data_IF_591600565127
#
_entry.id   IF_591600565127
#
_cell.length_a   1.000
_cell.length_b   1.000
_cell.length_c   1.000
_cell.angle_alpha   90.00
_cell.angle_beta   90.00
_cell.angle_gamma   90.00
#
_symmetry.space_group_name_H-M   'P 1'
#
loop_
_entity.id
_entity.type
_entity.pdbx_description
1 polymer ?
#
# COMPACT_ATOMS: atom_id res chain seq x y z
N UNK A 1 -8.30 17.17 -9.68
CA UNK A 1 -9.26 17.54 -8.13
C UNK A 1 -7.92 17.49 -6.99
N UNK A 2 -8.25 18.30 -6.36
CA UNK A 2 -6.95 18.56 -5.15
C UNK A 2 -7.32 17.61 -4.57
N UNK A 3 -6.58 16.48 -3.82
CA UNK A 3 -6.73 15.35 -2.97
C UNK A 3 -6.94 16.34 -1.34
N UNK A 4 -8.18 15.53 -0.74
CA UNK A 4 -7.73 16.21 0.77
C UNK A 4 -6.82 15.83 1.61
N UNK A 5 -6.12 16.91 2.18
CA UNK A 5 -5.28 16.74 3.06
C UNK A 5 -5.89 16.99 4.10
N UNK A 6 -5.32 15.98 5.35
CA UNK A 6 -5.67 16.32 6.56
C UNK A 6 -4.46 16.02 7.56
N UNK A 7 -3.99 16.89 8.42
CA UNK A 7 -3.05 17.25 9.10
C UNK A 7 -2.71 16.38 10.48
N UNK A 8 -2.42 15.11 10.55
CA UNK A 8 -2.10 14.44 11.51
C UNK A 8 -1.10 14.29 12.60
N UNK A 9 -0.41 15.31 12.64
CA UNK A 9 1.08 15.00 13.36
C UNK A 9 1.37 14.25 14.01
N UNK A 10 0.65 13.68 14.80
CA UNK A 10 1.04 12.68 15.66
C UNK A 10 1.30 11.24 15.24
N UNK A 11 0.26 11.08 13.84
CA UNK A 11 0.14 10.03 13.55
C UNK A 11 1.43 8.93 13.43
N UNK A 12 3.11 9.48 13.07
CA UNK A 12 3.65 8.88 13.07
C UNK A 12 4.17 8.45 14.23
N UNK A 13 3.94 8.75 15.37
CA UNK A 13 4.62 8.70 16.32
C UNK A 13 3.82 7.44 17.26
N UNK A 14 2.87 7.09 16.62
CA UNK A 14 2.61 5.85 16.98
C UNK A 14 3.41 4.70 16.32
N UNK A 15 4.53 4.64 15.16
CA UNK A 15 5.38 3.86 14.90
C UNK A 15 6.42 3.51 16.44
N UNK A 16 6.53 2.30 16.10
CA UNK A 16 7.75 1.89 17.21
C UNK A 16 8.82 2.73 17.15
N UNK A 17 9.90 2.97 17.86
CA UNK A 17 11.00 4.13 17.87
C UNK A 17 11.70 4.06 16.89
N UNK A 18 11.94 2.46 16.09
CA UNK A 18 13.05 2.19 15.68
C UNK A 18 12.67 2.23 13.57
N UNK A 19 10.91 1.86 13.86
CA UNK A 19 10.51 2.21 12.05
C UNK A 19 10.45 3.69 12.48
N UNK A 20 9.84 4.79 13.54
CA UNK A 20 10.02 5.73 13.27
C UNK A 20 10.61 6.39 12.90
N UNK A 21 11.91 5.98 13.48
CA UNK A 21 14.02 6.88 12.94
C UNK A 21 13.92 6.10 11.58
N UNK A 22 13.80 5.04 11.45
CA UNK A 22 13.92 4.88 9.83
C UNK A 22 13.27 5.45 8.99
N UNK A 23 11.61 5.44 8.70
CA UNK A 23 11.19 6.31 8.49
C UNK A 23 11.42 7.71 7.94
N UNK A 24 11.94 8.53 9.39
CA UNK A 24 12.23 9.86 8.95
C UNK A 24 13.18 10.06 8.62
N UNK A 25 14.31 8.93 8.65
CA UNK A 25 15.61 9.47 8.11
C UNK A 25 15.48 9.18 6.54
N UNK A 26 14.81 8.16 5.65
CA UNK A 26 14.21 8.11 4.50
C UNK A 26 13.51 8.91 4.09
N UNK A 27 12.39 10.03 4.67
CA UNK A 27 11.75 10.70 4.75
C UNK A 27 12.63 12.14 4.41
N UNK A 28 13.89 12.44 4.86
CA UNK A 28 14.79 13.02 4.72
C UNK A 28 15.63 13.11 3.48
N UNK A 29 16.20 12.05 3.84
CA UNK A 29 16.88 11.58 2.65
C UNK A 29 15.64 11.86 1.04
N UNK A 30 15.10 11.32 0.76
CA UNK A 30 14.33 11.64 0.04
C UNK A 30 13.86 13.03 -0.38
N UNK A 31 13.52 13.88 0.85
CA UNK A 31 13.28 15.13 0.20
C UNK A 31 14.56 15.85 0.05
N UNK A 32 15.47 15.65 0.51
CA UNK A 32 17.00 16.15 0.46
C UNK A 32 17.76 15.88 -1.08
N UNK A 33 17.25 14.62 -2.10
CA UNK A 33 17.29 14.24 -2.94
C UNK A 33 16.51 15.33 -3.57
N UNK A 34 14.97 16.10 -3.62
CA UNK A 34 14.44 16.25 -4.45
C UNK A 34 12.97 14.86 -5.11
N UNK A 35 13.03 14.64 -4.18
CA UNK A 35 11.82 13.66 -4.25
C UNK A 35 10.56 13.31 -3.19
N UNK A 36 9.25 13.21 -3.26
CA UNK A 36 8.48 12.73 -2.81
C UNK A 36 8.75 11.44 -1.86
N UNK A 37 8.38 10.98 -1.09
CA UNK A 37 8.29 9.66 -0.23
C UNK A 37 7.07 10.01 0.42
N UNK A 38 5.68 8.85 0.53
CA UNK A 38 4.88 8.81 1.78
C UNK A 38 4.56 7.33 2.06
N UNK A 39 4.61 7.27 3.21
CA UNK A 39 3.81 6.10 3.74
C UNK A 39 2.31 5.45 3.00
N UNK A 40 2.20 3.94 2.77
CA UNK A 40 1.01 4.64 2.14
C UNK A 40 0.15 2.40 2.51
N UNK A 41 -0.81 2.20 2.03
CA UNK A 41 -1.32 1.18 2.37
C UNK A 41 -1.85 0.22 3.60
N UNK A 42 -1.65 -0.98 3.74
CA UNK A 42 -1.85 -1.57 4.95
C UNK A 42 -0.93 -0.67 6.45
N UNK A 43 0.32 0.05 6.45
CA UNK A 43 0.51 0.23 7.18
C UNK A 43 0.27 1.87 7.61
N UNK A 44 -0.43 2.56 6.91
CA UNK A 44 -1.34 4.10 7.17
C UNK A 44 -2.55 3.47 7.85
N UNK A 45 -3.39 2.66 7.52
CA UNK A 45 -4.91 1.94 7.96
C UNK A 45 -4.64 1.73 9.38
N UNK A 46 -3.47 1.03 9.62
CA UNK A 46 -3.35 0.66 10.77
C UNK A 46 -2.83 1.09 11.98
N UNK A 47 -2.36 2.34 11.52
CA UNK A 47 -1.58 3.83 12.40
C UNK A 47 -2.84 4.48 12.66
N UNK A 48 -3.95 4.41 11.87
CA UNK A 48 -4.90 4.89 12.17
C UNK A 48 -6.33 4.10 13.43
N UNK A 49 -6.04 2.95 13.03
CA UNK A 49 -7.23 2.14 13.76
C UNK A 49 -5.76 1.51 15.00
N UNK A 50 -5.18 1.75 15.25
CA UNK A 50 -4.02 1.85 16.71
C UNK A 50 -4.19 0.33 16.90
N UNK A 51 -3.93 -0.26 15.74
CA UNK A 51 -3.03 -2.06 15.09
C UNK A 51 -2.09 -1.86 15.57
N UNK A 52 -1.54 -3.24 15.62
CA UNK A 52 -0.04 -3.84 15.80
C UNK A 52 0.27 -3.63 14.06
N UNK A 53 1.70 -4.39 14.49
CA UNK A 53 3.06 -4.15 13.54
C UNK A 53 1.83 -4.60 11.83
N UNK A 54 2.17 -3.75 10.63
CA UNK A 54 2.52 -3.78 9.16
C UNK A 54 3.59 -3.71 8.49
N UNK A 55 3.89 -4.26 7.80
CA UNK A 55 5.42 -3.96 7.16
C UNK A 55 5.39 -2.36 6.63
N UNK A 56 6.45 -1.90 6.32
CA UNK A 56 6.88 -0.56 6.38
C UNK A 56 7.05 -0.26 4.85
N UNK A 57 5.67 0.03 3.87
CA UNK A 57 5.75 0.40 2.61
C UNK A 57 5.33 1.45 2.17
N UNK A 58 6.61 2.14 1.19
CA UNK A 58 6.45 3.64 0.72
C UNK A 58 6.34 3.75 -0.82
N UNK A 59 5.62 4.44 -0.44
CA UNK A 59 5.41 4.98 -2.44
C UNK A 59 6.29 6.30 -3.01
N UNK A 60 7.40 6.62 -4.01
CA UNK A 60 7.79 7.55 -4.06
C UNK A 60 7.84 8.36 -5.64
N UNK A 61 8.21 9.22 -5.87
CA UNK A 61 8.25 9.87 -7.04
C UNK A 61 9.51 9.58 -8.12
N UNK A 62 10.97 9.08 -6.92
CA UNK A 62 12.13 8.91 -7.39
C UNK A 62 11.74 7.25 -8.23
N UNK A 63 12.37 7.23 -9.16
CA UNK A 63 12.59 5.89 -10.09
C UNK A 63 13.63 5.31 -9.59
N UNK A 64 13.43 3.64 -9.74
CA UNK A 64 14.04 2.95 -9.02
C UNK A 64 15.94 2.95 -8.62
N UNK A 65 16.83 3.79 -9.73
CA UNK A 65 17.72 4.32 -9.74
C UNK A 65 18.10 5.28 -8.81
N UNK A 66 16.99 5.79 -8.94
CA UNK A 66 17.48 7.29 -7.94
C UNK A 66 16.80 6.96 -6.44
N UNK A 67 15.44 6.25 -6.42
CA UNK A 67 15.56 5.62 -5.37
C UNK A 67 16.39 4.96 -4.37
N UNK A 68 17.08 4.11 -5.10
CA UNK A 68 18.71 3.10 -4.54
C UNK A 68 19.47 4.64 -3.96
N UNK A 69 19.90 5.86 -4.87
CA UNK A 69 20.59 6.60 -4.57
C UNK A 69 20.68 7.24 -2.97
N UNK A 70 18.85 7.89 -3.54
CA UNK A 70 18.31 8.61 -2.26
C UNK A 70 18.37 7.71 -0.80
N UNK A 71 18.54 6.55 -0.93
CA UNK A 71 18.14 5.64 0.31
C UNK A 71 19.40 5.48 1.12
N UNK A 72 20.53 5.63 -0.33
CA UNK A 72 21.85 5.38 1.02
C UNK A 72 22.29 6.60 2.00
N UNK A 73 21.76 7.24 1.86
CA UNK A 73 21.67 8.81 2.83
C UNK A 73 21.13 7.46 4.31
N UNK A 74 20.23 7.27 4.40
CA UNK A 74 19.21 6.93 5.37
C UNK A 74 20.18 5.56 5.77
N UNK A 75 21.10 4.95 5.49
CA UNK A 75 22.27 4.03 5.85
C UNK A 75 21.11 2.95 6.30
N UNK A 76 20.79 2.15 4.92
CA UNK A 76 20.80 0.48 5.06
C UNK A 76 21.67 -0.66 4.92
N UNK A 77 21.68 -1.42 5.62
CA UNK A 77 22.49 -2.59 5.60
C UNK A 77 22.31 -3.08 4.44
N UNK A 78 21.19 -3.06 3.70
CA UNK A 78 21.36 -3.51 2.02
C UNK A 78 20.41 -2.84 1.37
N UNK A 79 20.70 -3.20 -0.20
CA UNK A 79 19.59 -2.59 -0.71
C UNK A 79 19.44 -3.52 -1.90
N UNK A 80 18.03 -3.74 -2.29
CA UNK A 80 18.14 -4.69 -3.38
C UNK A 80 16.80 -4.94 -4.59
N UNK A 81 16.69 -4.69 -5.82
CA UNK A 81 15.42 -5.00 -6.43
C UNK A 81 13.97 -6.04 -5.73
N UNK A 82 12.98 -5.28 -5.52
CA UNK A 82 12.14 -6.78 -5.71
C UNK A 82 11.34 -6.47 -6.85
N UNK A 83 11.58 -7.20 -7.73
CA UNK A 83 10.38 -7.68 -9.27
C UNK A 83 11.05 -5.93 -9.69
N UNK A 84 11.82 -6.25 -10.49
CA UNK A 84 12.36 -5.57 -11.74
C UNK A 84 11.22 -4.62 -12.62
N UNK A 85 9.70 -5.55 -12.87
CA UNK A 85 8.79 -5.19 -13.80
C UNK A 85 7.78 -3.90 -12.35
N UNK A 86 7.87 -3.85 -11.53
CA UNK A 86 7.07 -3.01 -10.66
C UNK A 86 8.12 -1.98 -9.74
N UNK A 87 9.34 -1.76 -10.52
CA UNK A 87 9.77 -0.28 -9.52
C UNK A 87 9.88 -0.42 -8.27
N UNK A 88 9.56 -1.66 -7.38
CA UNK A 88 10.07 -2.03 -6.11
C UNK A 88 11.62 -1.80 -5.35
N UNK A 89 12.24 -0.92 -4.83
CA UNK A 89 13.15 -1.03 -4.11
C UNK A 89 13.11 -1.49 -2.24
N UNK A 90 13.35 -2.92 -2.21
CA UNK A 90 13.67 -3.36 -0.92
C UNK A 90 15.24 -3.03 -0.14
N UNK A 91 14.78 -2.53 1.30
CA UNK A 91 16.08 -1.70 2.07
C UNK A 91 15.66 -2.85 3.00
N UNK A 92 16.88 -3.01 3.88
CA UNK A 92 17.04 -3.82 5.35
C UNK A 92 17.77 -3.02 6.36
N UNK A 93 17.25 -2.79 7.47
CA UNK A 93 17.83 -1.99 8.42
C UNK A 93 17.75 -3.14 9.44
N UNK A 94 19.13 -2.99 10.15
CA UNK A 94 19.67 -3.88 11.13
C UNK A 94 19.92 -3.40 12.94
N UNK A 95 18.71 -2.76 13.78
CA UNK A 95 18.54 -2.00 14.35
C UNK A 95 19.48 -2.77 15.73
N UNK A 96 18.87 -3.62 16.09
CA UNK A 96 19.63 -4.68 17.00
C UNK A 96 19.99 -6.08 16.39
N UNK A 97 21.01 -6.40 16.56
CA UNK A 97 21.87 -7.97 16.00
C UNK A 97 20.98 -9.20 16.91
N UNK A 98 20.35 -9.02 17.83
CA UNK A 98 19.83 -9.75 18.10
C UNK A 98 18.08 -10.10 17.53
N UNK A 99 17.59 -9.07 17.40
CA UNK A 99 16.09 -8.63 16.75
C UNK A 99 16.29 -9.04 15.09
N UNK A 100 15.25 -9.47 14.69
CA UNK A 100 15.05 -9.49 12.91
C UNK A 100 14.94 -8.40 12.49
N UNK A 101 15.81 -8.22 11.54
CA UNK A 101 15.97 -7.10 10.46
C UNK A 101 14.44 -6.40 10.24
N UNK A 102 14.39 -5.44 10.20
CA UNK A 102 13.36 -4.39 9.58
C UNK A 102 13.83 -4.33 8.26
N UNK A 103 12.67 -4.45 7.08
CA UNK A 103 12.55 -4.68 5.83
C UNK A 103 11.33 -3.33 5.49
N UNK A 104 11.94 -2.49 4.06
CA UNK A 104 11.30 -1.60 3.94
C UNK A 104 11.15 -1.38 2.78
N UNK A 105 10.04 -1.52 2.12
CA UNK A 105 9.63 -1.89 0.66
C UNK A 105 9.51 -0.09 0.11
N UNK A 106 10.03 0.34 -1.09
CA UNK A 106 9.90 1.33 -1.56
C UNK A 106 9.56 1.88 -3.16
N UNK A 107 8.76 1.93 -3.22
CA UNK A 107 8.04 1.74 -5.02
C UNK A 107 7.81 2.86 -5.52
N UNK A 108 8.15 2.77 -6.60
CA UNK A 108 7.88 4.34 -7.63
C UNK A 108 6.13 4.38 -7.96
N UNK A 109 5.90 5.87 -7.89
CA UNK A 109 4.63 6.25 -8.47
C UNK A 109 4.36 5.34 -9.94
N UNK A 110 2.97 4.78 -10.04
CA UNK A 110 3.05 3.82 -11.29
C UNK A 110 1.59 4.22 -11.24
N UNK A 111 0.99 4.39 -12.89
CA UNK A 111 -0.25 3.70 -12.95
C UNK A 111 -0.39 2.44 -13.37
N UNK A 112 -1.24 1.57 -14.02
CA UNK A 112 -1.63 0.13 -14.11
C UNK A 112 -2.56 0.71 -15.14
N UNK A 113 -2.05 -0.38 -16.63
CA UNK A 113 -3.35 -0.51 -17.62
C UNK A 113 -3.45 -1.75 -17.98
N UNK A 114 -4.54 -2.33 -17.75
CA UNK A 114 -4.53 -3.89 -17.86
C UNK A 114 -5.36 -3.80 -19.59
N UNK A 115 -4.43 -4.21 -20.22
CA UNK A 115 -4.97 -4.25 -21.45
C UNK A 115 -6.33 -5.83 -21.39
N UNK A 116 -7.30 -5.86 -22.67
CA UNK A 116 -8.25 -6.10 -22.68
C UNK A 116 -7.85 -7.82 -22.72
N UNK A 117 -6.54 -8.30 -23.68
CA UNK A 117 -6.44 -9.39 -24.31
C UNK A 117 -4.75 -10.43 -23.07
N UNK A 118 -4.48 -9.07 -22.20
CA UNK A 118 -3.22 -9.63 -21.74
C UNK A 118 -3.78 -9.46 -20.15
N UNK A 119 -3.05 -10.19 -19.38
CA UNK A 119 -3.49 -10.15 -17.84
C UNK A 119 -1.81 -9.46 -16.95
N UNK A 120 -0.70 -9.22 -17.70
CA UNK A 120 -0.21 -8.24 -17.75
C UNK A 120 -0.47 -6.80 -17.25
N UNK A 121 -0.16 -6.15 -16.44
CA UNK A 121 -1.04 -4.73 -16.78
C UNK A 121 0.55 -3.88 -17.07
N UNK A 122 0.39 -2.92 -18.15
CA UNK A 122 1.38 -2.12 -18.70
C UNK A 122 1.78 -1.21 -17.77
N UNK A 123 3.24 -1.22 -17.06
CA UNK A 123 3.09 -0.25 -15.62
C UNK A 123 3.78 1.26 -16.31
N UNK A 124 3.11 1.95 -15.97
CA UNK A 124 3.86 3.60 -16.50
C UNK A 124 4.43 3.97 -15.05
N UNK A 125 5.38 4.66 -15.05
CA UNK A 125 6.43 5.18 -13.82
C UNK A 125 6.01 6.87 -13.84
N UNK A 126 6.40 7.34 -12.80
CA UNK A 126 6.34 8.60 -13.10
C UNK A 126 4.98 9.75 -13.13
N UNK A 127 4.50 8.99 -12.51
CA UNK A 127 2.90 9.65 -12.84
C UNK A 127 2.43 10.22 -11.43
N UNK A 128 1.43 10.75 -11.01
CA UNK A 128 1.48 11.12 -10.17
C UNK A 128 0.73 10.53 -8.56
N UNK A 129 0.92 10.76 -7.40
CA UNK A 129 0.51 10.11 -6.54
C UNK A 129 -0.79 9.82 -6.32
N UNK A 130 -1.90 10.42 -6.91
CA UNK A 130 -3.07 10.14 -6.97
C UNK A 130 -3.22 8.98 -7.69
N UNK A 131 -2.29 9.00 -8.87
CA UNK A 131 -2.72 8.10 -9.93
C UNK A 131 -2.14 6.92 -9.07
N UNK A 132 -0.94 6.55 -8.55
CA UNK A 132 -0.44 5.53 -7.32
C UNK A 132 -2.03 4.74 -6.54
N UNK A 133 -2.63 5.69 -6.04
CA UNK A 133 -3.64 5.30 -4.79
C UNK A 133 -4.57 4.87 -5.90
N UNK A 134 -4.93 5.77 -6.80
CA UNK A 134 -6.05 5.07 -7.79
C UNK A 134 -6.54 3.91 -8.17
N UNK A 135 -4.92 2.96 -8.21
CA UNK A 135 -5.17 1.94 -8.88
C UNK A 135 -4.90 0.76 -7.64
N UNK A 136 -5.36 1.39 -6.15
CA UNK A 136 -5.23 0.06 -5.17
C UNK A 136 -6.14 -0.16 -5.22
N UNK A 137 -6.79 -1.69 -4.11
CA UNK A 137 -7.38 -2.05 -4.07
C UNK A 137 -9.08 -1.56 -3.39
N UNK A 138 -8.67 -0.90 -2.02
CA UNK A 138 -9.81 -0.43 -1.29
C UNK A 138 -9.38 0.42 -1.06
N UNK A 139 -9.95 1.81 -0.84
CA UNK A 139 -9.96 3.12 -0.14
C UNK A 139 -9.49 3.42 0.98
N UNK A 140 -9.49 2.47 1.97
CA UNK A 140 -9.06 1.96 3.00
C UNK A 140 -7.11 1.73 2.60
N UNK A 141 -7.02 0.88 1.92
CA UNK A 141 -5.67 1.05 1.48
C UNK A 141 -5.35 1.89 1.03
N UNK A 142 -5.93 3.18 -0.14
CA UNK A 142 -5.67 4.48 -1.04
C UNK A 142 -5.41 5.75 -0.18
N UNK A 143 -4.58 4.81 0.91
CA UNK A 143 -3.97 6.23 2.10
C UNK A 143 -2.75 6.55 2.10
N UNK A 144 -2.57 7.88 1.91
CA UNK A 144 -0.51 8.30 1.83
C UNK A 144 -0.76 8.80 2.61
N UNK A 145 0.90 8.67 3.60
CA UNK A 145 1.15 9.80 4.95
C UNK A 145 2.16 10.34 4.50
N UNK A 146 2.42 11.56 4.52
CA UNK A 146 3.67 12.14 4.79
C UNK A 146 4.39 11.97 5.78
N UNK A 147 5.32 11.59 6.22
CA UNK A 147 6.15 11.30 7.41
C UNK A 147 6.71 12.70 7.95
N UNK A 148 6.98 13.84 7.21
CA UNK A 148 7.61 14.99 7.63
C UNK A 148 7.02 15.92 8.14
N UNK A 149 5.21 16.10 6.61
CA UNK A 149 4.55 16.86 7.28
C UNK A 149 3.36 16.79 7.94
N UNK A 150 3.42 15.52 8.30
CA UNK A 150 2.21 14.83 9.19
C UNK A 150 0.96 15.25 7.92
N UNK A 151 0.58 14.68 7.38
CA UNK A 151 0.03 15.00 6.13
C UNK A 151 -0.98 14.01 5.75
N UNK A 152 -1.64 13.46 5.57
CA UNK A 152 -2.41 12.54 5.05
C UNK A 152 -3.27 12.79 3.97
N UNK A 153 -3.24 12.15 2.95
CA UNK A 153 -3.40 12.40 1.48
C UNK A 153 -4.32 11.20 1.29
N UNK A 154 -6.08 11.53 1.33
CA UNK A 154 -7.08 10.63 1.07
C UNK A 154 -7.93 10.84 -0.49
N UNK A 155 -7.86 10.51 -1.31
CA UNK A 155 -8.67 10.91 -2.26
C UNK A 155 -9.57 10.28 -2.69
N UNK A 156 -10.04 9.31 -2.11
CA UNK A 156 -10.96 8.35 -2.28
C UNK A 156 -11.78 8.04 -1.03
N UNK A 157 -11.90 8.82 0.58
CA UNK A 157 -12.54 8.77 1.30
C UNK A 157 -12.11 8.03 2.10
N UNK A 158 -10.96 7.33 2.05
CA UNK A 158 -10.43 6.12 3.08
C UNK A 158 -11.13 6.05 4.27
N UNK A 159 -10.59 7.38 5.09
CA UNK A 159 -10.62 7.96 6.12
C UNK A 159 -12.20 8.00 6.67
N UNK A 160 -12.91 8.02 5.89
CA UNK A 160 -14.90 7.85 5.99
C UNK A 160 -15.37 6.33 6.31
N UNK A 161 -14.46 5.40 5.08
CA UNK A 161 -14.81 4.40 4.90
C UNK A 161 -14.32 3.61 6.38
N UNK A 162 -13.02 3.81 6.84
CA UNK A 162 -12.59 3.57 8.29
C UNK A 162 -13.22 3.65 9.37
N UNK A 163 -13.76 5.03 9.37
CA UNK A 163 -14.76 5.21 10.72
C UNK A 163 -16.05 4.69 10.70
N UNK A 164 -16.67 3.97 9.13
CA UNK A 164 -17.60 3.52 8.99
C UNK A 164 -17.49 2.09 8.89
N UNK A 165 -16.24 1.69 9.41
CA UNK A 165 -16.07 0.00 9.30
C UNK A 165 -16.29 -0.22 7.93
N UNK A 166 -16.30 0.48 6.84
CA UNK A 166 -16.49 -0.49 5.63
C UNK A 166 -15.54 -0.89 4.81
N UNK A 167 -15.59 -2.09 4.19
CA UNK A 167 -14.34 -2.12 2.62
C UNK A 167 -15.17 -1.64 1.56
N UNK A 168 -15.02 -0.59 0.69
CA UNK A 168 -15.02 0.02 -0.12
C UNK A 168 -14.00 -0.41 -1.54
N UNK A 169 -14.46 -0.53 -2.57
CA UNK A 169 -13.50 -0.50 -3.82
C UNK A 169 -13.11 0.81 -4.01
N UNK A 170 -11.50 1.14 -4.95
CA UNK A 170 -11.51 2.36 -5.45
C UNK A 170 -11.94 2.67 -6.55
N UNK A 171 -12.93 3.67 -6.99
CA UNK A 171 -13.49 3.78 -8.08
C UNK A 171 -14.12 2.82 -8.33
N UNK A 172 -14.63 2.28 -9.60
CA UNK A 172 -15.68 1.65 -9.86
C UNK A 172 -15.35 -0.23 -9.39
N UNK A 173 -16.21 -0.74 -8.56
CA UNK A 173 -15.77 -2.33 -7.91
C UNK A 173 -15.83 -2.86 -9.09
N UNK A 174 -16.45 -2.72 -10.25
CA UNK A 174 -16.60 -4.05 -11.34
C UNK A 174 -15.23 -3.62 -12.12
N UNK A 175 -14.99 -2.73 -12.45
CA UNK A 175 -13.40 -2.36 -13.35
C UNK A 175 -12.62 -2.87 -12.36
N UNK A 176 -12.32 -2.38 -11.01
CA UNK A 176 -11.35 -3.16 -10.11
C UNK A 176 -11.03 -4.34 -9.76
N UNK A 177 -12.48 -5.08 -10.08
CA UNK A 177 -11.93 -6.56 -9.64
C UNK A 177 -12.00 -7.35 -11.27
N UNK A 178 -12.26 -6.74 -12.36
CA UNK A 178 -11.84 -7.06 -13.40
C UNK A 178 -10.45 -7.05 -13.97
N UNK A 179 -9.52 -6.13 -13.36
CA UNK A 179 -8.46 -5.64 -13.27
C UNK A 179 -7.16 -7.19 -12.91
N UNK A 180 -8.33 -7.44 -11.37
CA UNK A 180 -7.34 -8.38 -10.81
C UNK A 180 -8.29 -9.08 -9.62
N UNK A 181 -9.18 -10.10 -10.33
CA UNK A 181 -10.05 -11.06 -9.36
C UNK A 181 -9.78 -11.54 -8.03
N UNK A 182 -8.09 -11.30 -8.08
CA UNK A 182 -7.83 -11.70 -6.68
C UNK A 182 -8.41 -10.70 -5.38
N UNK A 183 -8.47 -9.64 -5.72
CA UNK A 183 -9.14 -8.36 -4.80
C UNK A 183 -10.82 -8.93 -4.50
N UNK A 184 -11.22 -9.99 -5.19
CA UNK A 184 -12.58 -10.28 -4.49
C UNK A 184 -12.20 -11.06 -3.13
N UNK A 185 -10.99 -12.12 -3.34
CA UNK A 185 -10.50 -12.74 -1.86
C UNK A 185 -10.27 -11.95 -1.00
N UNK A 186 -9.19 -10.40 -1.32
CA UNK A 186 -8.93 -9.59 -0.70
C UNK A 186 -9.72 -9.09 0.08
N UNK A 187 -11.21 -8.69 -0.84
CA UNK A 187 -12.32 -8.10 -0.06
C UNK A 187 -13.13 -8.85 1.47
N UNK A 188 -12.83 -10.37 1.34
CA UNK A 188 -13.65 -10.99 2.35
C UNK A 188 -12.04 -11.22 2.91
N UNK A 189 -10.94 -11.15 2.74
CA UNK A 189 -9.58 -11.46 3.75
C UNK A 189 -9.92 -10.09 4.77
N UNK A 190 -10.16 -8.73 4.41
CA UNK A 190 -10.16 -7.66 4.75
C UNK A 190 -11.19 -7.88 5.63
N UNK A 191 -12.63 -8.28 5.27
CA UNK A 191 -13.63 -7.76 5.90
C UNK A 191 -13.52 -8.92 6.95
N UNK A 192 -13.00 -9.85 7.33
CA UNK A 192 -13.06 -10.98 8.23
C UNK A 192 -11.70 -10.14 9.14
N UNK A 193 -10.54 -9.71 8.63
CA UNK A 193 -9.43 -9.53 9.78
C UNK A 193 -10.00 -7.85 10.51
N UNK A 194 -10.29 -7.00 9.92
CA UNK A 194 -10.86 -5.95 10.37
C UNK A 194 -12.31 -6.08 10.98
N UNK A 195 -13.18 -7.03 10.98
CA UNK A 195 -14.50 -7.09 11.24
C UNK A 195 -15.15 -5.99 10.90
N UNK A 196 -15.08 -5.51 9.32
CA UNK A 196 -15.73 -4.57 8.70
C UNK A 196 -16.92 -4.98 7.64
N UNK A 197 -17.72 -4.34 7.40
CA UNK A 197 -18.37 -4.84 6.57
C UNK A 197 -18.17 -4.18 5.32
N UNK A 198 -19.14 -5.43 3.77
CA UNK A 198 -18.33 -4.95 2.80
C UNK A 198 -19.42 -3.95 1.99
N UNK A 199 -19.01 -3.22 1.69
CA UNK A 199 -20.18 -2.12 1.38
C UNK A 199 -20.92 -2.57 0.28
N UNK A 200 -22.29 -2.26 -0.49
CA UNK A 200 -22.92 -3.04 -1.43
C UNK A 200 -22.48 -3.42 -2.39
N UNK A 201 -22.28 -2.13 -3.18
CA UNK A 201 -21.93 -2.09 -4.66
C UNK A 201 -20.36 -2.85 -4.62
N UNK A 202 -19.54 -2.68 -3.95
CA UNK A 202 -18.22 -3.52 -3.80
C UNK A 202 -19.08 -5.02 -3.85
N UNK A 203 -19.95 -5.51 -3.02
CA UNK A 203 -20.34 -7.02 -2.79
C UNK A 203 -21.23 -7.13 -3.80
N UNK A 204 -21.71 -6.54 -4.54
CA UNK A 204 -21.89 -7.08 -6.02
C UNK A 204 -21.64 -6.98 -7.18
N UNK A 205 -20.49 -6.17 -7.28
CA UNK A 205 -19.11 -6.54 -8.32
C UNK A 205 -18.45 -7.76 -7.89
N UNK A 206 -18.26 -8.04 -6.58
CA UNK A 206 -17.57 -9.40 -5.67
C UNK A 206 -18.71 -10.98 -6.56
N UNK A 207 -20.08 -10.73 -6.06
CA UNK A 207 -20.72 -11.90 -6.95
C UNK A 207 -20.52 -11.81 -8.53
N UNK A 208 -20.47 -11.05 -9.35
CA UNK A 208 -20.61 -10.51 -10.29
C UNK A 208 -18.80 -11.08 -10.87
N UNK A 209 -17.82 -10.68 -10.36
CA UNK A 209 -16.69 -11.16 -10.68
C UNK A 209 -16.09 -12.24 -9.93
N UNK A 210 -16.60 -12.82 -8.92
CA UNK A 210 -16.53 -14.26 -8.33
C UNK A 210 -15.89 -15.28 -9.31
N UNK A 211 -16.80 -15.60 -10.50
CA UNK A 211 -16.01 -16.90 -11.12
C UNK A 211 -14.97 -16.48 -12.01
N UNK A 212 -14.85 -15.34 -12.18
CA UNK A 212 -13.50 -15.25 -12.60
C UNK A 212 -11.73 -15.53 -12.09
N UNK A 213 -12.24 -15.93 -10.63
CA UNK A 213 -11.23 -16.67 -9.74
C UNK A 213 -10.61 -17.81 -10.00
N UNK A 214 -11.10 -18.46 -11.29
CA UNK A 214 -10.95 -19.80 -11.94
C UNK A 214 -9.61 -19.45 -12.86
N UNK A 215 -9.30 -18.13 -12.88
CA UNK A 215 -8.44 -17.67 -13.94
C UNK A 215 -7.07 -16.87 -13.19
N UNK A 216 -7.03 -16.92 -12.26
CA UNK A 216 -6.01 -16.85 -10.85
C UNK A 216 -5.59 -18.26 -10.99
N UNK A 217 -3.85 -18.13 -10.50
CA UNK A 217 -3.04 -18.77 -10.43
C UNK A 217 -3.69 -19.61 -8.70
N UNK A 218 -3.37 -21.09 -8.38
CA UNK A 218 -3.94 -21.43 -7.72
C UNK A 218 -3.05 -21.29 -6.36
N UNK A 219 -1.32 -20.73 -6.30
CA UNK A 219 -0.97 -20.20 -5.30
C UNK A 219 -1.26 -19.01 -4.74
N UNK A 220 -1.40 -17.86 -5.69
CA UNK A 220 -2.36 -16.93 -5.01
C UNK A 220 -3.66 -16.74 -4.57
N UNK A 221 -4.15 -17.54 -4.73
CA UNK A 221 -5.68 -17.76 -4.26
C UNK A 221 -5.11 -18.57 -2.94
N UNK A 222 -4.28 -19.39 -2.57
CA UNK A 222 -3.75 -20.29 -1.34
C UNK A 222 -3.21 -19.11 -0.34
N UNK A 223 -2.01 -18.22 -1.29
CA UNK A 223 -1.55 -17.27 -0.22
C UNK A 223 -2.92 -16.32 0.51
N UNK A 224 -3.87 -15.97 -0.03
CA UNK A 224 -5.31 -15.31 0.46
C UNK A 224 -6.04 -16.12 1.05
N UNK A 225 -6.23 -17.43 0.59
CA UNK A 225 -7.24 -18.25 1.41
C UNK A 225 -6.08 -18.22 3.19
N UNK A 226 -4.87 -18.75 3.01
CA UNK A 226 -4.18 -18.73 4.43
C UNK A 226 -4.56 -17.92 5.10
N UNK A 227 -4.26 -16.37 4.89
CA UNK A 227 -4.34 -14.97 5.57
C UNK A 227 -5.52 -14.90 6.11
N UNK A 228 -6.67 -15.47 5.19
CA UNK A 228 -7.76 -15.24 5.97
C UNK A 228 -8.36 -15.98 7.02
N UNK A 229 -7.44 -17.55 6.88
CA UNK A 229 -7.52 -18.67 7.90
C UNK A 229 -7.21 -18.13 9.12
N UNK A 230 -6.05 -17.65 8.59
CA UNK A 230 -4.92 -17.35 9.61
C UNK A 230 -5.40 -16.18 10.61
N UNK A 231 -5.86 -14.96 10.00
CA UNK A 231 -6.92 -13.45 10.17
C UNK A 231 -6.93 -13.73 11.95
N UNK A 232 -6.00 -12.61 12.27
CA UNK A 232 -5.90 -12.46 13.77
C UNK A 232 -7.03 -11.88 14.40
N UNK A 233 -8.10 -13.59 15.06
CA UNK A 233 -8.73 -13.75 16.15
C UNK A 233 -8.80 -14.81 16.92
#
# INVERSE_FOLDING_TARGET
>A
MSADRVRLPDLIDRLPADERDITTRLATAFLDAGHELFLVGGIVRDLLLDRGRTDLDFTTSAVPEETKAASVAARPDSVYLVGEEYGTVGLVFRVDPEALPITVEVTTFRSEVYPTEDRRPVVTHGVSLVDDLSRRDFTINALALDPLAGELVDPFNGITDLAHRRIVAVGDAGERFNEDPLRVLRAARFASQLGFDIDPDTLDAMRETGPQLARISRERIAAELNRLLVGDR
#
